data_IF_516082988823
#
_entry.id   IF_516082988823
#
_cell.length_a   1.000
_cell.length_b   1.000
_cell.length_c   1.000
_cell.angle_alpha   90.00
_cell.angle_beta   90.00
_cell.angle_gamma   90.00
#
_symmetry.space_group_name_H-M   'P 1'
#
loop_
_entity.id
_entity.type
_entity.pdbx_description
1 polymer ?
#
# COMPACT_ATOMS: atom_id res chain seq x y z
N UNK A 1 -13.08 -21.76 -16.00
CA UNK A 1 -11.68 -21.17 -16.28
C UNK A 1 -11.23 -20.03 -17.09
N UNK A 2 -10.73 -18.92 -16.74
CA UNK A 2 -10.70 -18.21 -18.12
C UNK A 2 -9.45 -18.06 -18.42
N UNK A 3 -9.59 -18.29 -19.58
CA UNK A 3 -8.65 -17.87 -20.58
C UNK A 3 -8.01 -17.01 -20.61
N UNK A 4 -6.56 -16.34 -20.28
CA UNK A 4 -5.55 -15.37 -20.23
C UNK A 4 -5.06 -15.59 -21.99
N UNK A 5 -5.74 -13.91 -22.47
CA UNK A 5 -5.06 -13.49 -23.89
C UNK A 5 -4.00 -12.79 -23.54
N UNK A 6 -2.60 -13.58 -24.03
CA UNK A 6 -1.33 -12.39 -23.88
C UNK A 6 -1.29 -11.54 -25.14
N UNK A 7 -1.13 -10.49 -24.65
CA UNK A 7 -0.81 -9.10 -25.47
C UNK A 7 0.40 -9.32 -26.16
N UNK A 8 0.86 -10.04 -27.58
CA UNK A 8 2.10 -10.16 -28.17
C UNK A 8 3.06 -9.23 -28.14
N UNK A 9 3.86 -8.89 -26.97
CA UNK A 9 5.19 -7.59 -27.54
C UNK A 9 6.19 -8.32 -27.19
N UNK A 10 6.64 -8.53 -28.66
CA UNK A 10 7.94 -9.01 -28.93
C UNK A 10 8.19 -10.82 -28.46
N UNK A 11 8.71 -11.59 -29.23
CA UNK A 11 9.20 -12.91 -28.83
C UNK A 11 9.70 -13.18 -27.64
N UNK A 12 10.35 -12.51 -26.73
CA UNK A 12 10.90 -12.74 -25.60
C UNK A 12 10.27 -11.94 -24.32
N UNK A 13 9.14 -11.58 -24.42
CA UNK A 13 9.03 -10.61 -23.27
C UNK A 13 7.11 -11.34 -23.04
N UNK A 14 6.77 -11.74 -22.39
CA UNK A 14 5.80 -11.92 -21.75
C UNK A 14 5.52 -10.59 -20.37
N UNK A 15 4.48 -10.30 -20.14
CA UNK A 15 4.11 -9.25 -19.36
C UNK A 15 2.88 -10.29 -18.64
N UNK A 16 3.49 -10.85 -17.31
CA UNK A 16 2.56 -11.57 -16.60
C UNK A 16 1.66 -10.84 -16.03
N UNK A 17 2.20 -9.85 -16.02
CA UNK A 17 0.80 -8.58 -15.16
C UNK A 17 1.43 -7.28 -15.00
N UNK A 18 0.59 -6.46 -15.08
CA UNK A 18 0.36 -5.32 -14.25
C UNK A 18 -0.72 -4.89 -13.07
N UNK A 19 -0.23 -4.35 -11.87
CA UNK A 19 -1.57 -4.37 -10.42
C UNK A 19 -0.93 -3.43 -9.85
N UNK A 20 -1.55 -2.49 -9.03
CA UNK A 20 -1.38 -1.41 -8.37
C UNK A 20 -1.55 -2.24 -6.36
N UNK A 21 -0.37 -2.33 -6.43
CA UNK A 21 -0.28 -2.99 -4.75
C UNK A 21 0.46 -1.83 -4.39
N UNK A 22 0.48 -1.97 -2.84
CA UNK A 22 1.16 -1.25 -1.42
C UNK A 22 2.38 -1.88 -1.30
N UNK A 23 3.29 -1.53 -1.70
CA UNK A 23 4.89 -1.59 -2.13
C UNK A 23 5.67 -1.19 -0.54
N UNK A 24 6.39 -1.98 0.17
CA UNK A 24 7.53 -0.97 0.58
C UNK A 24 8.81 -1.80 0.94
N UNK A 25 9.86 -1.75 0.53
CA UNK A 25 11.24 -2.39 0.96
C UNK A 25 11.33 -2.80 2.69
N UNK A 26 11.14 -1.78 3.38
CA UNK A 26 11.54 -2.11 5.02
C UNK A 26 9.91 -2.75 6.09
N UNK A 27 10.29 -3.30 6.70
CA UNK A 27 9.26 -3.48 7.67
C UNK A 27 8.18 -2.32 8.14
N UNK A 28 9.23 -1.98 9.52
CA UNK A 28 8.34 -0.89 10.17
C UNK A 28 7.73 0.63 9.00
N UNK A 29 8.44 0.75 8.23
CA UNK A 29 8.26 2.10 7.12
C UNK A 29 7.05 2.42 7.29
N UNK A 30 5.93 1.35 6.57
CA UNK A 30 4.56 2.08 6.91
C UNK A 30 3.97 2.44 7.81
N UNK A 31 4.69 1.51 9.08
CA UNK A 31 3.77 2.01 10.30
C UNK A 31 4.49 3.36 11.15
N UNK A 32 5.77 4.09 10.97
CA UNK A 32 6.65 5.28 11.02
C UNK A 32 5.98 6.10 10.30
N UNK A 33 5.72 6.06 9.24
CA UNK A 33 5.04 7.02 8.33
C UNK A 33 3.49 7.09 8.79
N UNK A 34 2.69 6.16 9.21
CA UNK A 34 1.69 6.29 9.43
C UNK A 34 1.66 7.32 10.72
N UNK A 35 2.13 6.76 11.27
CA UNK A 35 2.16 7.71 13.25
C UNK A 35 2.96 9.15 12.89
N UNK A 36 3.84 8.98 12.03
CA UNK A 36 4.11 10.70 11.20
C UNK A 36 3.07 11.03 11.06
N UNK A 37 2.33 10.91 10.21
CA UNK A 37 1.20 11.37 9.46
C UNK A 37 0.16 12.04 10.90
N UNK A 38 -0.29 10.72 11.72
CA UNK A 38 -1.21 10.90 12.88
C UNK A 38 -0.79 12.27 13.26
N UNK A 39 0.48 12.32 13.66
CA UNK A 39 1.13 13.34 14.37
C UNK A 39 1.20 14.95 13.58
N UNK A 40 0.86 14.60 12.78
CA UNK A 40 0.98 15.95 11.82
C UNK A 40 -0.40 16.35 11.45
N UNK A 41 -1.26 15.02 11.59
CA UNK A 41 -2.88 15.61 11.17
C UNK A 41 -3.22 16.21 12.71
N UNK A 42 -2.56 15.55 14.05
CA UNK A 42 -3.10 16.21 15.56
C UNK A 42 -2.93 17.21 15.45
N UNK A 43 -1.17 18.02 15.18
CA UNK A 43 -0.94 19.11 14.86
C UNK A 43 -1.75 20.06 14.05
N UNK A 44 -2.30 19.52 12.81
CA UNK A 44 -2.99 21.08 11.70
C UNK A 44 -4.79 20.59 12.75
N UNK A 45 -5.04 19.51 13.40
CA UNK A 45 -6.09 19.88 13.99
C UNK A 45 -6.07 20.81 15.03
N UNK A 46 -4.96 20.85 15.37
CA UNK A 46 -5.09 22.15 16.70
C UNK A 46 -4.95 23.18 16.25
N UNK A 47 -4.23 23.80 15.48
CA UNK A 47 -3.97 24.85 14.49
C UNK A 47 -5.42 25.74 14.01
N UNK A 48 -5.73 24.55 13.15
CA UNK A 48 -7.06 24.83 12.36
C UNK A 48 -8.03 25.20 13.29
N UNK A 49 -8.37 24.54 14.46
CA UNK A 49 -9.20 25.02 15.70
C UNK A 49 -9.09 26.38 16.40
N UNK A 50 -7.52 26.35 16.52
CA UNK A 50 -7.12 27.99 16.75
C UNK A 50 -7.61 29.18 16.41
N UNK A 51 -7.05 29.05 15.14
CA UNK A 51 -7.51 29.70 13.94
C UNK A 51 -9.24 30.32 13.96
N UNK A 52 -10.06 29.03 14.00
CA UNK A 52 -11.28 29.51 14.13
C UNK A 52 -11.96 29.78 14.69
N UNK A 53 -11.47 29.96 16.26
CA UNK A 53 -12.07 30.39 17.56
C UNK A 53 -11.07 31.64 17.57
N UNK A 54 -10.11 32.12 16.88
CA UNK A 54 -9.69 33.45 16.75
C UNK A 54 -10.41 34.32 15.89
N UNK A 55 -10.94 33.72 14.56
CA UNK A 55 -11.46 34.19 13.41
C UNK A 55 -12.89 34.57 14.04
N UNK A 56 -13.70 34.00 14.87
CA UNK A 56 -15.43 34.37 15.25
C UNK A 56 -15.39 34.89 16.64
N UNK A 57 -13.79 35.15 17.44
CA UNK A 57 -14.00 35.51 18.80
C UNK A 57 -14.64 35.01 19.84
N UNK A 58 -14.56 33.76 19.82
CA UNK A 58 -14.98 32.76 20.41
C UNK A 58 -14.35 32.87 21.45
N UNK A 59 -15.06 32.84 22.95
CA UNK A 59 -14.27 32.95 24.20
C UNK A 59 -13.83 31.43 24.65
N UNK A 60 -12.62 31.44 25.18
CA UNK A 60 -12.08 30.36 25.59
C UNK A 60 -12.54 29.79 27.15
N UNK A 61 -12.83 30.49 27.36
CA UNK A 61 -13.58 30.82 29.49
C UNK A 61 -14.94 30.95 28.94
N UNK A 62 -16.06 29.86 29.45
CA UNK A 62 -17.19 30.36 29.45
C UNK A 62 -18.04 30.25 27.85
N UNK A 63 -17.98 29.11 27.53
CA UNK A 63 -18.86 28.73 26.26
C UNK A 63 -20.23 27.94 26.74
N UNK A 64 -20.88 28.94 26.08
CA UNK A 64 -22.35 28.66 25.65
C UNK A 64 -22.85 27.01 24.71
N UNK A 65 -24.07 26.72 25.06
CA UNK A 65 -24.42 25.10 24.64
C UNK A 65 -24.02 25.43 23.22
N UNK A 66 -24.98 26.57 22.22
CA UNK A 66 -24.58 26.62 20.96
C UNK A 66 -22.75 26.63 20.52
N UNK A 67 -21.85 27.42 21.23
CA UNK A 67 -20.92 27.59 20.97
C UNK A 67 -20.20 26.58 20.85
N UNK A 68 -20.29 25.45 22.12
CA UNK A 68 -20.15 24.44 22.47
C UNK A 68 -20.54 23.32 20.95
N UNK A 69 -21.61 23.40 20.55
CA UNK A 69 -22.06 22.40 19.02
C UNK A 69 -21.31 22.93 17.78
N UNK A 70 -20.94 24.53 17.95
CA UNK A 70 -20.22 25.18 16.68
C UNK A 70 -18.74 24.30 16.44
N UNK A 71 -18.41 24.60 17.88
CA UNK A 71 -17.02 23.98 18.12
C UNK A 71 -16.80 22.73 17.84
N UNK A 72 -17.63 21.78 18.12
CA UNK A 72 -17.71 20.26 17.72
C UNK A 72 -18.14 19.97 16.20
N UNK A 73 -18.68 20.33 15.98
CA UNK A 73 -19.06 19.97 14.65
C UNK A 73 -18.04 20.58 13.92
N UNK A 74 -17.56 21.35 14.11
CA UNK A 74 -16.00 22.27 13.34
C UNK A 74 -14.83 20.93 13.07
N UNK A 75 -14.53 20.84 14.59
CA UNK A 75 -13.65 19.98 14.90
C UNK A 75 -14.01 18.57 13.91
N UNK A 76 -15.34 17.89 14.49
CA UNK A 76 -15.42 16.90 13.52
C UNK A 76 -15.46 17.09 11.41
N UNK A 77 -15.63 18.37 10.84
CA UNK A 77 -15.49 18.32 9.88
C UNK A 77 -13.81 18.68 9.41
N UNK A 78 -13.05 19.46 10.18
CA UNK A 78 -11.18 19.13 10.31
C UNK A 78 -10.86 18.16 10.39
N UNK A 79 -11.56 16.69 10.88
CA UNK A 79 -11.02 15.81 11.84
C UNK A 79 -11.11 14.50 10.28
N UNK A 80 -12.23 14.80 9.48
CA UNK A 80 -12.55 14.50 8.36
C UNK A 80 -11.96 14.95 7.37
N UNK A 81 -11.83 16.19 6.86
CA UNK A 81 -10.97 16.72 5.87
C UNK A 81 -9.31 15.83 5.49
N UNK A 82 -9.19 16.34 7.38
CA UNK A 82 -7.30 15.86 7.14
C UNK A 82 -6.87 14.61 7.11
N UNK A 83 -8.11 13.81 7.57
CA UNK A 83 -7.50 12.36 7.37
C UNK A 83 -8.24 11.46 6.08
N UNK A 84 -8.93 12.90 5.50
CA UNK A 84 -8.84 12.24 4.10
C UNK A 84 -7.63 12.22 3.27
N UNK A 85 -7.43 13.75 3.02
CA UNK A 85 -6.35 14.35 3.10
C UNK A 85 -4.36 13.35 3.33
N UNK A 86 -4.53 12.67 4.44
CA UNK A 86 -3.78 11.99 4.62
C UNK A 86 -3.70 10.59 4.41
N UNK A 87 -4.68 10.15 4.39
CA UNK A 87 -4.56 8.96 3.94
C UNK A 87 -4.78 8.71 2.07
N UNK A 88 -4.49 9.93 1.32
CA UNK A 88 -4.05 9.78 0.30
C UNK A 88 -2.96 10.20 0.24
N UNK A 89 -2.44 10.46 0.68
CA UNK A 89 -0.93 11.19 1.11
C UNK A 89 -0.22 10.02 1.41
N UNK A 90 -0.58 9.06 2.41
CA UNK A 90 -0.12 8.00 2.60
C UNK A 90 -0.43 6.74 1.55
N UNK A 91 -1.43 6.91 0.66
CA UNK A 91 -1.85 5.92 -0.41
C UNK A 91 -0.56 6.10 -1.92
N UNK A 92 -0.76 7.81 -1.73
CA UNK A 92 0.30 8.12 -2.88
C UNK A 92 1.76 7.80 -3.01
N UNK A 93 2.45 7.36 -1.57
CA UNK A 93 3.26 7.23 -0.86
C UNK A 93 3.47 5.32 -1.20
N UNK A 94 2.60 4.93 -0.71
CA UNK A 94 2.56 2.99 -0.81
C UNK A 94 2.55 2.54 -1.81
N UNK A 95 1.16 3.08 -2.31
CA UNK A 95 0.69 2.55 -3.83
C UNK A 95 1.30 2.90 -4.84
N UNK A 96 1.83 1.63 -5.36
CA UNK A 96 3.52 1.52 -6.69
C UNK A 96 2.59 0.55 -7.66
N UNK A 97 2.49 0.90 -8.91
CA UNK A 97 2.23 0.03 -10.35
C UNK A 97 3.60 -0.85 -9.93
N UNK A 98 3.45 -2.34 -10.59
CA UNK A 98 4.29 -3.09 -10.04
C UNK A 98 3.54 -4.16 -11.48
N UNK A 99 4.98 -4.38 -12.22
CA UNK A 99 4.68 -5.19 -13.70
C UNK A 99 5.53 -6.32 -13.40
N UNK A 100 5.26 -7.52 -13.31
CA UNK A 100 6.47 -8.56 -13.49
C UNK A 100 6.29 -9.09 -15.18
N UNK A 101 7.34 -9.45 -15.34
CA UNK A 101 7.62 -9.64 -17.07
C UNK A 101 8.71 -10.83 -17.01
N UNK A 102 8.41 -11.70 -17.46
CA UNK A 102 8.91 -12.75 -17.99
C UNK A 102 10.21 -12.54 -18.95
N UNK A 103 11.56 -12.91 -18.77
CA UNK A 103 12.25 -12.57 -19.60
C UNK A 103 13.14 -14.15 -20.01
N UNK A 104 12.50 -14.55 -20.85
CA UNK A 104 12.51 -16.26 -21.44
C UNK A 104 12.79 -17.07 -20.51
N UNK A 105 13.29 -18.48 -20.44
CA UNK A 105 13.27 -19.26 -19.14
C UNK A 105 13.80 -19.41 -17.92
N UNK A 106 14.78 -18.11 -18.03
CA UNK A 106 15.53 -18.32 -16.46
C UNK A 106 15.41 -16.87 -16.01
N UNK A 107 15.04 -15.91 -16.65
CA UNK A 107 15.01 -14.57 -16.22
C UNK A 107 13.59 -13.79 -16.27
N UNK A 108 13.38 -13.28 -15.25
CA UNK A 108 12.45 -12.03 -15.27
C UNK A 108 12.70 -10.51 -14.79
N UNK A 109 11.99 -9.81 -15.21
CA UNK A 109 11.96 -8.44 -14.78
C UNK A 109 10.87 -8.14 -13.65
N UNK A 110 11.02 -7.51 -12.98
CA UNK A 110 9.98 -6.57 -12.10
C UNK A 110 10.18 -5.29 -11.70
N UNK A 111 8.86 -4.31 -12.29
CA UNK A 111 9.08 -3.11 -12.55
C UNK A 111 8.10 -2.65 -11.84
N UNK A 112 8.49 -1.63 -10.78
CA UNK A 112 7.86 -0.95 -9.29
C UNK A 112 8.02 0.75 -9.91
N UNK A 113 7.29 1.10 -9.96
CA UNK A 113 7.03 2.20 -9.95
C UNK A 113 7.76 3.32 -11.29
N UNK A 114 8.35 2.22 -12.16
CA UNK A 114 9.23 2.45 -13.00
C UNK A 114 10.53 2.63 -12.78
N UNK A 115 11.29 2.06 -11.66
CA UNK A 115 12.51 1.12 -11.24
C UNK A 115 12.05 -0.46 -11.91
N UNK A 116 13.53 -0.46 -12.24
CA UNK A 116 13.69 -1.78 -13.24
C UNK A 116 14.39 -2.69 -12.45
N UNK A 117 14.14 -3.57 -12.12
CA UNK A 117 14.83 -5.15 -11.17
C UNK A 117 14.47 -6.37 -12.02
N UNK A 118 16.07 -6.46 -12.59
CA UNK A 118 15.97 -7.99 -13.03
C UNK A 118 16.94 -8.43 -12.40
N UNK A 119 16.03 -10.20 -12.38
CA UNK A 119 16.52 -11.24 -11.78
C UNK A 119 17.09 -12.69 -12.06
N UNK A 120 17.61 -13.39 -11.80
CA UNK A 120 17.11 -15.16 -12.44
C UNK A 120 16.17 -14.98 -11.78
N UNK A 121 15.55 -16.52 -12.15
CA UNK A 121 14.50 -17.07 -11.25
C UNK A 121 14.79 -18.19 -10.31
N UNK A 122 16.16 -18.49 -9.85
CA UNK A 122 16.72 -19.06 -9.32
C UNK A 122 17.65 -18.24 -8.08
N UNK A 123 17.43 -17.02 -8.13
CA UNK A 123 17.56 -15.85 -7.08
C UNK A 123 16.68 -15.71 -5.91
N UNK A 124 15.37 -16.66 -6.05
CA UNK A 124 14.50 -16.47 -5.21
C UNK A 124 14.60 -17.35 -4.23
N UNK A 125 14.99 -17.12 -2.97
CA UNK A 125 15.32 -17.94 -2.09
C UNK A 125 13.90 -18.15 -1.27
N UNK A 126 12.94 -17.07 -1.16
CA UNK A 126 11.53 -17.92 -0.19
C UNK A 126 10.37 -16.38 -0.57
N UNK A 127 9.59 -17.19 -0.96
CA UNK A 127 8.20 -16.71 -1.31
C UNK A 127 7.25 -17.68 0.27
N UNK A 128 6.44 -16.17 0.54
CA UNK A 128 5.78 -16.34 1.69
C UNK A 128 4.60 -15.57 1.40
N UNK A 129 3.49 -16.16 1.18
CA UNK A 129 1.90 -15.58 1.39
C UNK A 129 1.55 -15.90 2.57
N UNK A 130 1.47 -14.66 3.21
CA UNK A 130 0.83 -14.29 4.81
C UNK A 130 -0.94 -13.57 4.67
N UNK A 131 -1.64 -14.36 4.94
CA UNK A 131 -3.08 -14.29 4.77
C UNK A 131 -3.62 -14.20 6.09
N UNK A 132 -4.18 -12.49 6.57
CA UNK A 132 -4.67 -12.21 8.07
C UNK A 132 -6.22 -13.09 8.10
N UNK A 133 -6.15 -14.19 8.72
CA UNK A 133 -7.79 -14.32 9.08
C UNK A 133 -8.19 -14.16 10.08
N UNK A 134 -9.36 -13.26 10.48
CA UNK A 134 -9.31 -13.18 11.69
C UNK A 134 -10.65 -12.08 11.43
N UNK A 135 -11.73 -12.57 12.30
CA UNK A 135 -13.21 -11.40 12.54
C UNK A 135 -13.09 -10.29 13.03
N UNK A 136 -11.93 -10.22 13.92
CA UNK A 136 -11.24 -8.73 14.24
C UNK A 136 -10.79 -7.33 13.63
N UNK A 137 -10.40 -8.00 12.52
CA UNK A 137 -9.55 -6.55 12.00
C UNK A 137 -10.23 -5.87 10.64
N UNK A 138 -10.19 -4.60 10.88
CA UNK A 138 -10.56 -3.63 9.59
C UNK A 138 -10.11 -3.77 8.11
N UNK A 139 -9.12 -4.54 8.30
CA UNK A 139 -8.60 -4.63 6.41
C UNK A 139 -8.12 -6.30 6.21
N UNK A 140 -8.80 -6.28 5.35
CA UNK A 140 -8.31 -7.91 4.86
C UNK A 140 -7.22 -7.79 3.89
N UNK A 141 -5.70 -7.47 4.19
CA UNK A 141 -4.62 -7.46 3.84
C UNK A 141 -4.35 -8.85 3.36
N UNK A 142 -4.12 -9.58 2.13
CA UNK A 142 -3.34 -10.24 1.73
C UNK A 142 -1.91 -9.55 1.63
N UNK A 143 -0.89 -10.36 2.01
CA UNK A 143 0.25 -9.98 1.48
C UNK A 143 1.09 -10.98 1.19
N UNK A 144 2.13 -10.22 0.30
CA UNK A 144 3.53 -11.20 -0.13
C UNK A 144 4.74 -11.08 0.45
N UNK A 145 5.69 -11.57 0.25
CA UNK A 145 6.73 -11.54 0.81
C UNK A 145 7.60 -12.35 -0.03
N UNK A 146 8.96 -11.36 -0.89
CA UNK A 146 9.69 -12.51 -1.93
C UNK A 146 11.19 -11.89 -1.51
N UNK A 147 12.00 -13.03 -0.73
CA UNK A 147 12.83 -12.75 -0.71
C UNK A 147 13.78 -12.69 -1.69
N UNK A 148 14.89 -12.03 -2.21
CA UNK A 148 15.90 -12.69 -3.41
C UNK A 148 16.74 -12.35 -2.44
N UNK A 149 18.37 -12.86 -2.83
CA UNK A 149 19.44 -12.73 -2.45
C UNK A 149 20.09 -11.20 -1.78
N UNK A 150 20.05 -10.29 -2.26
CA UNK A 150 19.99 -9.04 -2.10
C UNK A 150 18.98 -7.99 -1.72
N UNK A 151 17.51 -8.67 -1.80
CA UNK A 151 16.51 -7.54 -1.20
C UNK A 151 15.25 -8.23 -0.64
N UNK A 152 14.54 -7.81 0.04
CA UNK A 152 13.03 -8.29 -0.04
C UNK A 152 11.90 -7.41 -0.47
N UNK A 153 11.26 -8.42 -1.08
CA UNK A 153 9.85 -7.08 -1.43
C UNK A 153 8.73 -7.26 -0.86
N UNK A 154 7.98 -6.42 -0.53
CA UNK A 154 7.01 -6.72 0.41
C UNK A 154 6.06 -6.56 -0.27
N UNK A 155 4.51 -6.83 -0.73
CA UNK A 155 3.29 -6.40 -1.49
C UNK A 155 2.50 -6.48 -0.50
N UNK A 156 1.44 -5.39 -0.55
CA UNK A 156 0.22 -5.81 0.27
C UNK A 156 -1.48 -5.11 -0.79
N UNK A 157 -2.04 -6.16 -0.75
CA UNK A 157 -3.49 -5.38 -1.30
C UNK A 157 -4.60 -5.47 -0.07
N UNK A 158 -5.63 -4.26 -0.32
CA UNK A 158 -6.28 -4.06 0.41
C UNK A 158 -7.33 -4.83 0.65
N UNK A 159 -7.71 -5.13 -0.67
CA UNK A 159 -8.64 -6.69 -0.53
C UNK A 159 -7.95 -8.09 -0.84
N UNK A 160 -8.82 -9.11 -0.39
CA UNK A 160 -8.52 -10.33 -0.50
C UNK A 160 -8.73 -10.35 -2.79
N UNK A 161 -7.31 -9.94 -3.15
CA UNK A 161 -7.19 -9.80 -4.64
C UNK A 161 -6.92 -11.44 -5.36
N UNK A 162 -7.71 -11.62 -6.12
CA UNK A 162 -7.12 -12.71 -6.72
C UNK A 162 -5.43 -12.11 -7.62
N UNK A 163 -5.32 -10.78 -7.47
CA UNK A 163 -4.43 -10.35 -8.29
C UNK A 163 -2.90 -10.37 -7.16
N UNK A 164 -3.21 -10.50 -5.82
CA UNK A 164 -2.19 -11.35 -5.15
C UNK A 164 -1.72 -12.67 -5.47
N UNK A 165 -3.58 -13.29 -5.31
CA UNK A 165 -3.25 -14.30 -5.36
C UNK A 165 -2.28 -15.27 -6.45
N UNK A 166 -2.77 -15.15 -7.91
CA UNK A 166 -2.04 -15.48 -8.89
C UNK A 166 -0.82 -15.15 -9.10
N UNK A 167 -0.31 -13.56 -8.78
CA UNK A 167 0.82 -13.08 -8.65
C UNK A 167 2.06 -14.68 -7.38
N UNK A 168 1.49 -14.88 -6.41
CA UNK A 168 2.18 -15.98 -5.36
C UNK A 168 1.84 -17.17 -6.66
N UNK A 169 0.96 -17.77 -7.04
CA UNK A 169 1.34 -19.26 -7.91
C UNK A 169 2.34 -18.93 -8.75
N UNK A 170 2.35 -17.64 -9.36
CA UNK A 170 3.33 -17.59 -10.87
C UNK A 170 4.48 -17.80 -10.09
N UNK A 171 5.08 -17.17 -8.92
CA UNK A 171 6.40 -17.17 -8.20
C UNK A 171 6.94 -18.36 -8.17
N UNK A 172 5.96 -19.14 -6.97
CA UNK A 172 5.84 -20.49 -6.78
C UNK A 172 6.15 -21.11 -7.88
N UNK A 173 5.65 -21.66 -9.08
CA UNK A 173 5.78 -22.06 -9.97
C UNK A 173 7.24 -21.70 -10.30
N UNK A 174 7.66 -20.76 -10.87
CA UNK A 174 9.22 -20.69 -11.08
C UNK A 174 9.67 -21.12 -10.03
N UNK A 175 9.65 -21.36 -9.01
CA UNK A 175 10.58 -21.65 -7.74
C UNK A 175 10.60 -23.49 -7.72
N UNK A 176 9.95 -24.11 -7.60
CA UNK A 176 9.58 -25.17 -8.00
C UNK A 176 10.20 -26.25 -9.29
N UNK A 177 10.21 -24.75 -10.55
CA UNK A 177 10.84 -25.50 -11.37
C UNK A 177 12.44 -25.09 -11.69
N UNK A 178 13.06 -24.34 -10.59
CA UNK A 178 14.47 -23.90 -10.42
C UNK A 178 14.89 -24.84 -9.50
N UNK A 179 14.28 -25.59 -8.96
CA UNK A 179 14.63 -26.45 -7.81
C UNK A 179 14.65 -27.98 -7.89
N UNK A 180 13.96 -28.23 -8.91
CA UNK A 180 14.29 -29.37 -10.06
C UNK A 180 15.34 -29.75 -10.93
#
# INVERSE_FOLDING_TARGET
MVQFKGNNYSKDKTILREVTLRYSSYFLLPTFIGVLFFILGFFLVIVGMGIIMGLFDIPTNDLTTSQLWIVLITLCILLMIISHYLQKCYNKLFYKKISLIELGKYRFKLLINGEVFEYRKADILKIRKIKFSGKARMLSEAKILIKMNNRTFRFSSDKDSNEIDSLNQHLLQWKSESSA
#
